data_IF_058008119231
#
_entry.id   IF_058008119231
#
_cell.length_a   1.000
_cell.length_b   1.000
_cell.length_c   1.000
_cell.angle_alpha   90.00
_cell.angle_beta   90.00
_cell.angle_gamma   90.00
#
_symmetry.space_group_name_H-M   'P 1'
#
loop_
_entity.id
_entity.type
_entity.pdbx_description
1 polymer ?
#
# COMPACT_ATOMS: atom_id res chain seq x y z
N UNK A 1 -11.38 61.20 1.00
CA UNK A 1 -11.04 59.94 0.20
C UNK A 1 -10.58 58.56 1.49
N UNK A 2 -11.61 58.12 1.08
CA UNK A 2 -11.66 56.27 1.99
C UNK A 2 -10.80 55.36 1.02
N UNK A 3 -9.43 54.89 1.83
CA UNK A 3 -8.88 53.93 1.19
C UNK A 3 -10.31 52.51 0.68
N UNK A 4 -9.98 52.35 -0.37
CA UNK A 4 -10.51 51.11 -0.69
C UNK A 4 -10.10 49.69 -0.57
N UNK A 5 -10.94 49.02 0.58
CA UNK A 5 -9.90 47.55 1.29
C UNK A 5 -9.86 46.96 -0.25
N UNK A 6 -8.59 46.75 -0.60
CA UNK A 6 -8.67 45.23 -2.05
C UNK A 6 -8.75 44.01 -1.33
N UNK A 7 -9.83 43.70 -1.54
CA UNK A 7 -9.75 42.18 -0.90
C UNK A 7 -9.86 40.81 -2.23
N UNK A 8 -8.82 41.38 -2.17
CA UNK A 8 -8.08 40.46 -2.93
C UNK A 8 -7.97 39.06 -2.58
N UNK A 9 -8.30 37.65 -3.13
CA UNK A 9 -7.89 36.68 -1.61
C UNK A 9 -6.43 36.52 -1.82
N UNK A 10 -5.80 35.96 -0.71
CA UNK A 10 -4.43 35.82 -0.72
C UNK A 10 -4.14 34.31 -1.40
N UNK A 11 -3.31 34.50 -2.34
CA UNK A 11 -2.83 33.14 -3.02
C UNK A 11 -2.73 31.96 -2.21
N UNK A 12 -2.58 32.01 -1.05
CA UNK A 12 -2.43 30.31 -0.43
C UNK A 12 -3.61 29.88 0.00
N UNK A 13 -4.48 30.19 -0.30
CA UNK A 13 -5.83 28.97 -0.40
C UNK A 13 -6.00 28.41 -1.52
N UNK A 14 -5.24 27.48 -1.69
CA UNK A 14 -5.81 25.86 -2.53
C UNK A 14 -6.46 25.36 -2.07
N UNK A 15 -7.63 25.39 -2.19
CA UNK A 15 -8.56 24.64 -0.86
C UNK A 15 -8.09 22.92 -2.46
N UNK A 16 -7.40 22.52 -1.45
CA UNK A 16 -6.77 21.02 -2.49
C UNK A 16 -8.11 19.86 -1.93
N UNK A 17 -9.58 19.90 -2.37
CA UNK A 17 -10.31 19.13 -2.27
C UNK A 17 -10.28 17.82 -2.30
N UNK A 18 -10.14 17.05 -1.49
CA UNK A 18 -9.18 15.49 -1.28
C UNK A 18 -9.90 15.18 -2.40
N UNK A 19 -9.46 14.16 -3.69
CA UNK A 19 -9.14 13.57 -4.85
C UNK A 19 -10.76 12.90 -4.27
N UNK A 20 -12.18 13.18 -5.07
CA UNK A 20 -13.43 12.62 -5.08
C UNK A 20 -13.11 11.45 -5.94
N UNK A 21 -13.18 9.90 -5.65
CA UNK A 21 -13.29 8.97 -6.44
C UNK A 21 -14.98 8.74 -6.62
N UNK A 22 -15.42 9.21 -7.69
CA UNK A 22 -16.40 8.43 -8.48
C UNK A 22 -16.55 6.69 -8.29
N UNK A 23 -17.73 6.37 -7.92
CA UNK A 23 -17.82 5.03 -8.31
C UNK A 23 -17.92 4.36 -9.58
N UNK A 24 -17.11 3.13 -9.31
CA UNK A 24 -16.32 2.45 -10.41
C UNK A 24 -17.80 1.75 -11.05
N UNK A 25 -17.83 1.47 -12.35
CA UNK A 25 -19.12 1.11 -13.06
C UNK A 25 -18.90 -0.41 -13.23
N UNK A 26 -20.10 -1.08 -13.18
CA UNK A 26 -20.54 -2.41 -12.77
C UNK A 26 -20.14 -3.01 -13.68
N UNK A 27 -19.50 -3.27 -14.48
CA UNK A 27 -19.39 -3.96 -16.38
C UNK A 27 -18.25 -5.12 -15.89
N UNK A 28 -18.66 -6.16 -16.87
CA UNK A 28 -17.65 -7.78 -16.32
C UNK A 28 -16.17 -6.74 -16.45
N UNK A 29 -15.80 -6.28 -17.66
CA UNK A 29 -14.20 -5.72 -17.46
C UNK A 29 -13.77 -5.18 -16.46
N UNK A 30 -14.51 -4.47 -15.71
CA UNK A 30 -14.02 -3.64 -14.42
C UNK A 30 -14.33 -4.51 -12.96
N UNK A 31 -15.11 -5.70 -13.30
CA UNK A 31 -15.10 -6.60 -12.37
C UNK A 31 -13.75 -7.77 -12.35
N UNK A 32 -13.17 -8.07 -13.48
CA UNK A 32 -12.43 -9.06 -13.95
C UNK A 32 -11.18 -7.99 -13.15
N UNK A 33 -11.22 -6.56 -13.87
CA UNK A 33 -9.87 -6.11 -13.62
C UNK A 33 -9.66 -6.39 -11.77
N UNK A 34 -10.16 -5.52 -11.01
CA UNK A 34 -10.40 -5.51 -9.85
C UNK A 34 -10.34 -6.97 -9.03
N UNK A 35 -10.74 -7.92 -9.92
CA UNK A 35 -10.17 -9.32 -9.15
C UNK A 35 -8.91 -9.59 -9.61
N UNK A 36 -8.33 -9.68 -10.71
CA UNK A 36 -6.95 -9.40 -10.93
C UNK A 36 -6.12 -8.42 -10.46
N UNK A 37 -6.46 -7.37 -9.73
CA UNK A 37 -5.90 -6.17 -9.30
C UNK A 37 -5.40 -6.99 -7.46
N UNK A 38 -7.03 -7.42 -6.96
CA UNK A 38 -6.99 -8.39 -5.50
C UNK A 38 -6.06 -9.52 -5.33
N UNK A 39 -5.73 -10.06 -6.77
CA UNK A 39 -5.31 -11.37 -6.84
C UNK A 39 -3.69 -10.88 -6.77
N UNK A 40 -3.33 -10.14 -7.66
CA UNK A 40 -1.96 -9.56 -7.32
C UNK A 40 -1.55 -9.02 -5.82
N UNK A 41 -2.55 -8.51 -5.33
CA UNK A 41 -2.54 -7.58 -3.70
C UNK A 41 -2.15 -8.67 -2.82
N UNK A 42 -2.81 -10.09 -3.09
CA UNK A 42 -2.93 -11.39 -2.13
C UNK A 42 -1.96 -12.31 -2.46
N UNK A 43 -1.43 -12.33 -3.80
CA UNK A 43 0.17 -12.86 -4.04
C UNK A 43 1.22 -12.45 -3.43
N UNK A 44 1.08 -11.04 -3.34
CA UNK A 44 2.36 -10.52 -3.18
C UNK A 44 2.15 -10.62 -1.24
N UNK A 45 1.34 -10.42 -0.69
CA UNK A 45 1.12 -10.65 0.43
C UNK A 45 1.64 -11.96 1.49
N UNK A 46 1.72 -13.07 0.48
CA UNK A 46 2.39 -14.23 0.88
C UNK A 46 4.01 -14.54 0.38
N UNK A 47 4.13 -13.19 0.01
CA UNK A 47 6.07 -13.32 0.23
C UNK A 47 6.60 -12.40 1.46
N UNK A 48 7.49 -12.97 2.31
CA UNK A 48 8.05 -12.23 2.86
C UNK A 48 8.92 -11.09 2.19
N UNK A 49 8.72 -9.89 2.65
CA UNK A 49 9.44 -8.64 2.28
C UNK A 49 8.65 -8.07 1.12
N UNK A 50 7.63 -8.23 0.37
CA UNK A 50 7.00 -7.98 -0.34
C UNK A 50 5.39 -7.35 0.34
N UNK A 51 5.24 -5.89 0.22
CA UNK A 51 3.91 -5.62 0.69
C UNK A 51 2.65 -5.28 0.22
N UNK A 52 1.48 -6.16 -0.19
CA UNK A 52 0.07 -5.84 -0.84
C UNK A 52 -0.38 -4.48 -0.60
N UNK A 53 -0.08 -3.47 0.05
CA UNK A 53 0.43 -1.72 -0.01
C UNK A 53 1.51 -1.77 -1.54
N UNK A 54 2.49 -2.08 -1.68
CA UNK A 54 2.97 -2.04 -2.49
C UNK A 54 2.45 -2.40 -3.85
N UNK A 55 2.09 -3.32 -3.95
CA UNK A 55 1.12 -4.02 -5.37
C UNK A 55 -0.15 -2.89 -5.11
N UNK A 56 -0.88 -2.56 -4.90
CA UNK A 56 -2.35 -1.83 -4.29
C UNK A 56 -1.32 -0.96 -4.94
N UNK A 57 -0.45 0.02 -4.62
CA UNK A 57 -0.03 1.57 -5.32
C UNK A 57 0.39 1.91 -6.87
N UNK A 58 1.43 0.47 -6.83
CA UNK A 58 1.23 -0.15 -8.58
C UNK A 58 0.25 -0.03 -9.21
N UNK A 59 -0.67 -1.05 -9.00
CA UNK A 59 -2.19 -1.10 -9.48
C UNK A 59 -2.91 0.16 -9.57
N UNK A 60 -2.71 1.41 -8.65
CA UNK A 60 -3.31 2.60 -8.66
C UNK A 60 -4.97 2.01 -7.98
N UNK A 61 -4.56 1.43 -6.99
CA UNK A 61 -5.55 0.68 -6.25
C UNK A 61 -5.63 1.51 -4.63
N UNK A 62 -4.05 1.70 -4.62
CA UNK A 62 -3.91 2.40 -2.74
C UNK A 62 -4.73 3.30 -2.40
N UNK A 63 -4.71 4.63 -3.49
CA UNK A 63 -5.69 5.43 -2.68
C UNK A 63 -7.01 5.52 -2.65
N UNK A 64 -7.52 4.80 -3.72
CA UNK A 64 -9.13 4.21 -3.67
C UNK A 64 -9.52 3.72 -2.84
N UNK A 65 -8.76 2.53 -2.09
CA UNK A 65 -9.38 1.69 -1.30
C UNK A 65 -8.73 1.93 0.31
N UNK A 66 -7.69 3.27 0.24
CA UNK A 66 -8.00 4.38 1.74
C UNK A 66 -8.65 5.11 1.47
N UNK A 67 -9.61 5.63 0.20
CA UNK A 67 -10.47 6.66 0.59
C UNK A 67 -11.66 6.28 0.68
N UNK A 68 -12.06 4.46 0.33
CA UNK A 68 -13.50 3.63 0.70
C UNK A 68 -13.30 3.17 2.01
N UNK A 69 -12.07 2.61 2.32
CA UNK A 69 -11.89 2.36 3.93
C UNK A 69 -12.72 3.46 5.07
N UNK A 70 -11.85 4.64 4.43
CA UNK A 70 -12.36 5.76 5.23
C UNK A 70 -14.11 6.10 5.08
N UNK A 71 -14.41 5.77 4.32
CA UNK A 71 -15.97 6.04 3.95
C UNK A 71 -16.80 4.75 4.73
N UNK A 72 -15.94 3.83 4.93
CA UNK A 72 -16.74 2.68 6.13
C UNK A 72 -16.47 3.04 7.25
N UNK A 73 -15.17 3.73 7.80
CA UNK A 73 -15.17 3.80 8.92
C UNK A 73 -16.17 5.03 9.61
N UNK A 74 -16.45 5.78 8.89
CA UNK A 74 -17.13 6.83 8.51
C UNK A 74 -19.17 6.17 8.72
N UNK A 75 -19.14 5.45 7.77
CA UNK A 75 -20.70 4.49 7.74
C UNK A 75 -20.86 3.78 9.15
N UNK A 76 -19.95 3.27 9.83
CA UNK A 76 -19.72 2.59 10.79
C UNK A 76 -19.96 3.32 11.83
N UNK A 77 -19.24 4.37 12.07
CA UNK A 77 -19.97 5.53 13.30
C UNK A 77 -21.07 5.90 12.87
N UNK A 78 -21.79 5.84 11.62
CA UNK A 78 -22.93 7.08 11.64
C UNK A 78 -23.88 5.53 12.10
N UNK A 79 -23.74 4.26 11.87
CA UNK A 79 -24.72 3.55 12.34
C UNK A 79 -24.87 3.52 13.85
N UNK A 80 -23.45 3.96 14.97
CA UNK A 80 -23.92 4.44 16.70
C UNK A 80 -24.85 5.02 16.37
N UNK A 81 -25.29 6.04 15.60
CA UNK A 81 -26.08 7.53 16.08
C UNK A 81 -27.11 7.52 15.19
N UNK A 82 -26.52 7.52 14.00
CA UNK A 82 -28.43 7.36 13.14
C UNK A 82 -28.27 6.08 12.26
N UNK A 83 -28.95 5.29 12.64
CA UNK A 83 -29.11 3.76 11.28
C UNK A 83 -29.62 4.53 9.65
N UNK A 84 -30.58 5.58 9.84
CA UNK A 84 -30.59 5.65 8.46
C UNK A 84 -29.25 6.00 7.51
N UNK A 85 -28.55 7.39 8.23
CA UNK A 85 -27.15 7.34 8.04
C UNK A 85 -26.42 6.96 7.93
N UNK A 86 -26.21 5.53 8.60
CA UNK A 86 -25.18 4.50 8.41
C UNK A 86 -25.25 3.63 7.29
N UNK A 87 -26.64 3.34 6.65
CA UNK A 87 -26.65 2.75 5.45
C UNK A 87 -26.84 3.49 4.19
N UNK A 88 -27.12 5.08 4.39
CA UNK A 88 -26.68 5.70 2.96
C UNK A 88 -25.15 6.06 3.08
N UNK A 89 -24.41 5.99 4.02
CA UNK A 89 -22.91 6.08 4.12
C UNK A 89 -22.07 4.30 3.33
N UNK A 90 -22.61 3.81 4.08
CA UNK A 90 -22.39 1.96 3.63
C UNK A 90 -22.84 1.87 2.18
N UNK A 91 -23.49 2.33 2.07
CA UNK A 91 -23.93 2.40 0.58
C UNK A 91 -23.06 3.27 -0.74
N UNK A 92 -22.69 4.14 -0.14
CA UNK A 92 -21.99 5.24 -0.83
C UNK A 92 -20.53 4.52 -0.94
N UNK A 93 -20.20 3.60 -0.09
CA UNK A 93 -19.25 3.05 -0.23
C UNK A 93 -18.46 2.14 -2.26
N UNK A 94 -17.52 2.12 -2.55
CA UNK A 94 -17.56 1.76 -3.91
C UNK A 94 -16.91 -0.12 -3.67
N UNK A 95 -18.63 -0.45 -3.46
CA UNK A 95 -18.23 -2.12 -3.44
C UNK A 95 -18.05 -2.78 -5.00
N UNK A 96 -18.15 -1.96 -6.20
CA UNK A 96 -17.91 -2.58 -7.36
C UNK A 96 -16.37 -2.84 -7.43
N UNK A 97 -15.83 -1.49 -6.86
CA UNK A 97 -14.27 -2.44 -6.56
C UNK A 97 -13.74 -3.26 -5.52
N UNK A 98 -14.24 -2.87 -4.14
CA UNK A 98 -14.05 -3.61 -3.13
C UNK A 98 -14.07 -5.21 -3.31
N UNK A 99 -15.11 -5.64 -3.39
CA UNK A 99 -15.73 -7.15 -3.19
C UNK A 99 -14.71 -7.79 -4.55
N UNK A 100 -14.84 -7.48 -5.55
CA UNK A 100 -14.31 -8.24 -6.38
C UNK A 100 -12.70 -8.19 -6.45
N UNK A 101 -12.21 -7.23 -5.11
CA UNK A 101 -10.72 -7.08 -5.45
C UNK A 101 -10.65 -7.90 -4.09
N UNK A 102 -11.56 -8.09 -2.93
CA UNK A 102 -11.41 -8.92 -1.64
C UNK A 102 -11.37 -10.31 -2.30
N UNK A 103 -12.28 -10.57 -2.81
CA UNK A 103 -12.42 -12.01 -3.46
C UNK A 103 -11.22 -12.36 -3.97
N UNK A 104 -10.39 -11.90 -5.31
CA UNK A 104 -9.84 -11.88 -6.12
C UNK A 104 -8.18 -12.22 -4.81
N UNK A 105 -7.86 -11.31 -4.06
CA UNK A 105 -7.03 -11.36 -2.79
C UNK A 105 -7.31 -13.03 -2.13
N UNK A 106 -8.60 -13.19 -1.69
CA UNK A 106 -8.63 -14.03 -1.38
C UNK A 106 -8.26 -15.64 -1.94
N UNK A 107 -9.01 -15.14 -2.85
CA UNK A 107 -8.83 -16.28 -4.09
C UNK A 107 -7.26 -17.19 -4.68
N UNK A 108 -6.50 -16.22 -4.61
CA UNK A 108 -5.18 -16.13 -5.11
C UNK A 108 -4.09 -16.28 -3.74
N UNK A 109 -4.44 -16.02 -2.29
CA UNK A 109 -4.35 -16.04 -1.22
C UNK A 109 -4.04 -17.77 -0.91
N UNK A 110 -5.46 -18.51 -0.97
CA UNK A 110 -5.51 -19.72 -0.72
C UNK A 110 -5.31 -20.86 -2.15
N UNK A 111 -5.12 -20.16 -3.26
CA UNK A 111 -4.48 -20.69 -4.45
C UNK A 111 -3.17 -20.95 -4.20
N UNK A 112 -2.29 -20.19 -4.14
CA UNK A 112 -1.03 -19.92 -4.51
C UNK A 112 -0.20 -20.17 -2.75
N UNK A 113 -0.81 -20.01 -2.01
CA UNK A 113 -0.11 -20.01 -0.08
C UNK A 113 0.60 -21.31 -0.47
N UNK A 114 0.68 -22.46 -0.86
CA UNK A 114 1.48 -24.00 -1.35
C UNK A 114 2.48 -23.87 -1.88
N UNK A 115 2.17 -23.08 -3.22
CA UNK A 115 3.29 -22.83 -4.48
C UNK A 115 4.14 -21.97 -4.00
N UNK A 116 3.66 -21.00 -3.26
CA UNK A 116 4.62 -19.29 -3.18
C UNK A 116 5.43 -19.87 -1.80
N UNK A 117 5.07 -20.42 -1.28
CA UNK A 117 5.81 -21.26 0.05
C UNK A 117 6.80 -22.20 -0.15
N UNK A 118 6.54 -23.04 -0.94
CA UNK A 118 7.61 -23.99 -1.59
C UNK A 118 8.37 -23.07 -2.19
N UNK A 119 7.97 -22.37 -3.56
CA UNK A 119 8.96 -21.24 -3.97
C UNK A 119 9.66 -20.69 -2.89
N UNK A 120 9.43 -20.23 -2.26
CA UNK A 120 10.42 -19.43 -1.43
C UNK A 120 11.34 -19.72 -0.56
N UNK A 121 10.60 -21.22 -0.18
CA UNK A 121 11.28 -22.03 1.25
C UNK A 121 12.62 -22.66 0.34
N UNK A 122 12.04 -23.41 -0.66
CA UNK A 122 12.81 -23.95 -1.86
C UNK A 122 14.36 -23.57 -2.40
N UNK A 123 13.31 -22.17 -2.68
CA UNK A 123 14.64 -21.65 -3.98
C UNK A 123 14.59 -19.98 -3.46
N UNK A 124 15.18 -19.68 -2.41
CA UNK A 124 15.06 -18.39 -1.81
C UNK A 124 16.25 -17.38 -2.80
N UNK A 125 17.55 -17.87 -3.24
CA UNK A 125 18.00 -16.78 -4.09
C UNK A 125 16.77 -16.35 -5.32
N UNK A 126 15.99 -17.54 -6.41
CA UNK A 126 15.57 -17.21 -7.44
C UNK A 126 14.18 -16.15 -6.80
N UNK A 127 13.80 -16.94 -5.58
CA UNK A 127 12.24 -15.87 -5.39
C UNK A 127 12.38 -14.34 -4.80
N UNK A 128 13.61 -14.23 -4.47
CA UNK A 128 14.29 -12.85 -3.44
C UNK A 128 14.73 -11.95 -4.67
N UNK A 129 15.24 -12.79 -5.95
CA UNK A 129 15.85 -12.40 -6.72
C UNK A 129 14.78 -11.34 -7.70
N UNK A 130 13.68 -12.24 -8.41
CA UNK A 130 12.43 -11.63 -8.91
C UNK A 130 11.66 -10.85 -8.40
N UNK A 131 11.84 -10.75 -7.22
CA UNK A 131 10.91 -10.05 -6.44
C UNK A 131 11.34 -8.25 -5.83
N UNK A 132 13.15 -8.45 -5.89
CA UNK A 132 13.75 -7.29 -6.00
C UNK A 132 13.55 -6.51 -7.16
N UNK A 133 13.39 -7.34 -8.24
CA UNK A 133 13.38 -6.15 -9.64
C UNK A 133 11.53 -5.92 -9.66
N UNK A 134 10.84 -6.61 -9.31
CA UNK A 134 9.63 -5.96 -9.22
C UNK A 134 9.38 -4.74 -7.96
N UNK A 135 10.06 -4.47 -6.73
CA UNK A 135 9.97 -3.83 -5.99
C UNK A 135 10.93 -2.71 -6.46
N UNK A 136 12.04 -2.82 -7.03
CA UNK A 136 13.02 -2.05 -7.69
C UNK A 136 12.28 -0.71 -8.41
N UNK A 137 11.45 -1.81 -9.44
CA UNK A 137 10.74 -0.90 -10.99
C UNK A 137 9.47 0.00 -10.24
N UNK A 138 8.90 -0.86 -8.80
CA UNK A 138 7.80 -0.21 -8.00
C UNK A 138 8.50 0.92 -7.77
N UNK A 139 9.32 1.64 -6.77
CA UNK A 139 9.80 3.15 -6.67
C UNK A 139 9.74 3.63 -7.20
N UNK A 140 9.36 3.94 -8.98
CA UNK A 140 8.87 4.95 -10.32
C UNK A 140 7.91 5.08 -9.88
N UNK A 141 6.76 4.31 -9.16
CA UNK A 141 5.00 4.72 -8.80
C UNK A 141 4.69 6.24 -8.35
N UNK A 142 5.59 6.28 -6.81
CA UNK A 142 4.84 6.93 -5.90
C UNK A 142 5.77 8.08 -6.72
N UNK A 143 6.79 8.09 -7.60
CA UNK A 143 7.38 9.39 -8.17
C UNK A 143 6.23 9.95 -9.24
N UNK A 144 5.97 9.13 -9.86
CA UNK A 144 5.33 9.21 -11.05
C UNK A 144 3.97 10.36 -10.52
N UNK A 145 3.54 10.30 -9.16
CA UNK A 145 2.32 10.26 -9.06
C UNK A 145 2.68 12.14 -7.58
N UNK A 146 4.02 12.44 -8.09
CA UNK A 146 4.25 13.66 -7.15
C UNK A 146 4.55 14.75 -8.23
N UNK A 147 3.53 16.02 -7.68
CA UNK A 147 4.02 16.88 -8.19
C UNK A 147 5.99 17.76 -8.38
N UNK A 148 6.10 17.58 -9.31
CA UNK A 148 7.63 17.91 -9.83
C UNK A 148 8.05 19.47 -8.94
N UNK A 149 6.69 20.33 -9.15
CA UNK A 149 7.24 21.87 -9.08
C UNK A 149 7.28 22.02 -7.38
N UNK A 150 6.18 21.50 -6.64
CA UNK A 150 5.68 21.31 -5.26
C UNK A 150 7.25 20.41 -4.80
N UNK A 151 7.40 19.43 -5.24
CA UNK A 151 8.90 18.57 -4.62
C UNK A 151 9.99 19.77 -4.62
N UNK A 152 10.46 20.36 -5.99
CA UNK A 152 11.58 21.64 -5.97
C UNK A 152 11.42 22.46 -4.79
N UNK A 153 10.12 22.96 -4.44
CA UNK A 153 9.73 23.74 -3.43
C UNK A 153 10.13 23.40 -1.72
N UNK A 154 9.63 22.03 -1.73
CA UNK A 154 9.85 21.36 -0.30
C UNK A 154 10.86 20.16 -0.22
N UNK A 155 12.18 20.61 -1.19
CA UNK A 155 13.59 19.86 -1.03
C UNK A 155 13.87 19.67 0.38
N UNK A 156 14.55 21.09 0.99
CA UNK A 156 14.92 20.71 1.90
C UNK A 156 14.51 20.08 3.32
N UNK A 157 12.94 19.81 3.32
CA UNK A 157 12.03 19.00 4.34
C UNK A 157 11.77 17.92 3.52
N UNK A 158 11.70 17.37 2.28
CA UNK A 158 11.45 15.89 1.87
C UNK A 158 12.30 14.91 1.58
N UNK A 159 14.09 15.70 1.04
CA UNK A 159 15.03 15.01 1.51
C UNK A 159 15.57 14.19 2.64
N UNK A 160 15.29 14.75 3.87
CA UNK A 160 15.53 14.30 4.77
C UNK A 160 14.55 13.25 5.21
N UNK A 161 13.00 13.48 4.78
CA UNK A 161 12.13 12.81 5.18
C UNK A 161 12.22 11.23 4.35
N UNK A 162 12.76 11.28 3.17
CA UNK A 162 12.97 10.42 2.61
C UNK A 162 14.24 9.38 2.83
N UNK A 163 15.38 10.54 3.43
CA UNK A 163 16.40 9.37 4.36
C UNK A 163 15.97 8.53 5.60
N UNK A 164 14.99 9.34 6.59
CA UNK A 164 14.36 8.68 7.21
C UNK A 164 13.83 7.70 6.88
N UNK A 165 12.63 7.81 5.73
CA UNK A 165 12.48 6.53 5.44
C UNK A 165 13.01 5.23 4.70
N UNK A 166 14.38 5.65 4.06
CA UNK A 166 15.16 4.59 3.67
C UNK A 166 15.92 4.07 4.91
N UNK A 167 16.38 4.76 5.89
CA UNK A 167 17.14 4.24 7.54
C UNK A 167 15.84 3.22 8.02
N UNK A 168 15.01 3.79 8.05
CA UNK A 168 14.17 3.38 9.00
C UNK A 168 13.43 2.20 8.40
N UNK A 169 13.15 1.64 7.09
CA UNK A 169 13.07 0.40 6.58
C UNK A 169 14.25 -0.36 6.46
N UNK A 170 15.43 0.53 6.28
CA UNK A 170 16.30 -0.23 5.84
C UNK A 170 17.10 -0.78 7.19
N UNK A 171 17.16 -0.72 8.80
CA UNK A 171 17.37 -1.16 9.39
C UNK A 171 16.39 -2.03 10.08
N UNK A 172 14.85 -1.90 9.78
CA UNK A 172 13.81 -2.14 10.55
C UNK A 172 13.90 -4.03 9.78
N UNK A 173 14.13 -4.43 8.26
CA UNK A 173 14.36 -5.09 7.69
C UNK A 173 15.59 -6.19 8.10
N UNK A 174 16.45 -5.52 8.55
CA UNK A 174 17.53 -6.22 8.81
C UNK A 174 17.88 -6.27 10.67
N UNK A 175 17.12 -6.45 11.12
CA UNK A 175 16.74 -7.02 12.50
C UNK A 175 16.34 -8.48 12.71
N UNK A 176 17.17 -9.76 13.38
CA UNK A 176 16.73 -10.62 13.60
C UNK A 176 16.60 -10.79 14.77
N UNK A 177 15.44 -11.09 15.50
CA UNK A 177 15.42 -10.80 17.33
C UNK A 177 14.70 -12.46 17.96
N UNK A 178 14.87 -12.22 19.15
CA UNK A 178 15.00 -13.79 19.62
C UNK A 178 13.73 -14.03 19.91
N UNK A 179 12.93 -15.32 19.73
CA UNK A 179 11.63 -15.64 19.89
C UNK A 179 11.59 -15.37 21.16
N UNK A 180 9.96 -14.60 21.39
CA UNK A 180 9.07 -14.18 22.34
C UNK A 180 8.14 -15.71 22.58
N UNK A 181 8.21 -16.25 22.90
CA UNK A 181 6.78 -17.27 23.36
C UNK A 181 5.93 -17.41 23.51
N UNK A 182 5.98 -16.24 24.75
CA UNK A 182 5.01 -16.20 25.69
C UNK A 182 4.65 -14.68 25.91
N UNK A 183 4.42 -14.05 24.72
CA UNK A 183 4.34 -12.35 24.84
C UNK A 183 3.16 -11.91 25.98
N UNK A 184 3.42 -10.97 26.15
CA UNK A 184 1.99 -9.73 27.33
C UNK A 184 1.18 -9.90 26.35
N UNK A 185 -0.07 -9.83 26.78
CA UNK A 185 -1.14 -9.35 25.80
C UNK A 185 -0.94 -7.65 25.00
N UNK A 186 -0.78 -7.07 26.36
CA UNK A 186 -0.52 -5.91 25.70
C UNK A 186 0.76 -5.66 24.85
N UNK A 187 1.46 -5.93 24.91
CA UNK A 187 2.42 -6.16 23.92
C UNK A 187 1.96 -6.50 21.91
N UNK A 188 1.04 -7.36 22.72
CA UNK A 188 0.16 -8.57 21.38
C UNK A 188 -0.41 -7.47 20.62
N UNK A 189 -1.14 -6.67 21.58
CA UNK A 189 -2.26 -5.06 20.79
C UNK A 189 -1.53 -4.13 20.34
N UNK A 190 -0.21 -3.73 20.92
CA UNK A 190 0.21 -2.97 20.17
C UNK A 190 1.30 -2.95 18.61
N UNK A 191 1.77 -4.38 18.69
CA UNK A 191 2.22 -5.34 17.92
C UNK A 191 1.14 -5.32 16.45
N UNK A 192 -0.11 -6.18 16.93
CA UNK A 192 -0.98 -6.32 16.20
C UNK A 192 -1.45 -4.70 15.51
N UNK A 193 -1.37 -3.61 16.57
CA UNK A 193 -1.77 -2.23 15.43
C UNK A 193 -0.38 -1.78 15.00
N UNK A 194 0.81 -2.17 14.94
CA UNK A 194 1.49 -1.22 14.42
C UNK A 194 2.06 -2.40 13.12
N UNK A 195 1.64 -3.64 13.17
CA UNK A 195 2.08 -4.60 12.16
C UNK A 195 0.86 -4.47 11.03
N UNK A 196 -0.45 -4.33 11.48
CA UNK A 196 -1.51 -3.88 10.21
C UNK A 196 -0.84 -2.13 9.91
N UNK A 197 -0.30 -1.77 10.34
CA UNK A 197 0.15 -0.26 9.58
C UNK A 197 1.07 -0.67 8.92
N UNK A 198 2.61 -1.33 9.03
CA UNK A 198 3.22 -1.91 8.39
C UNK A 198 2.76 -2.78 6.99
N UNK A 199 1.62 -3.55 7.16
CA UNK A 199 1.23 -4.48 6.31
C UNK A 199 1.03 -3.23 4.84
N UNK A 200 0.06 -1.95 5.04
CA UNK A 200 -0.31 -1.61 4.68
C UNK A 200 0.54 -0.23 3.82
N UNK A 201 1.79 0.17 4.55
CA UNK A 201 2.74 1.04 3.90
C UNK A 201 3.04 0.46 2.95
N UNK A 202 3.72 0.94 1.63
CA UNK A 202 4.69 0.18 0.87
C UNK A 202 5.76 0.03 1.20
N UNK A 203 6.53 -1.33 1.07
CA UNK A 203 7.20 -1.50 1.22
C UNK A 203 7.55 -2.02 2.68
N UNK A 204 7.03 -2.35 3.71
CA UNK A 204 7.25 -2.84 5.13
C UNK A 204 6.04 -3.98 4.87
N UNK A 205 6.34 -5.21 5.61
CA UNK A 205 5.53 -6.22 5.83
C UNK A 205 4.88 -6.23 6.96
N UNK A 206 3.99 -6.26 7.46
CA UNK A 206 3.57 -6.54 9.00
C UNK A 206 3.72 -8.41 9.66
N UNK A 207 4.01 -8.84 8.61
CA UNK A 207 4.50 -10.25 9.33
C UNK A 207 5.57 -10.27 9.87
N UNK A 208 6.37 -9.61 8.86
CA UNK A 208 8.34 -9.26 9.24
C UNK A 208 8.55 -8.48 10.13
N UNK A 209 7.58 -7.68 10.43
CA UNK A 209 7.40 -6.95 11.55
C UNK A 209 6.70 -7.33 13.49
N UNK A 210 5.93 -8.53 12.77
CA UNK A 210 5.76 -9.49 14.01
C UNK A 210 7.03 -10.44 14.17
N UNK A 211 7.88 -10.80 13.02
CA UNK A 211 9.08 -11.53 13.11
C UNK A 211 10.42 -10.52 13.73
N UNK A 212 10.34 -9.53 13.35
CA UNK A 212 11.61 -8.80 13.73
C UNK A 212 10.89 -8.27 15.61
N UNK A 213 9.85 -8.12 16.16
CA UNK A 213 10.03 -7.94 17.52
C UNK A 213 9.95 -9.53 18.23
N UNK A 214 9.95 -10.90 17.65
CA UNK A 214 10.21 -11.80 18.31
C UNK A 214 8.62 -12.89 18.30
N UNK A 215 7.29 -11.91 18.39
CA UNK A 215 6.19 -12.73 18.56
C UNK A 215 5.72 -13.55 17.71
N UNK A 216 6.16 -13.25 16.22
CA UNK A 216 5.38 -14.03 14.78
C UNK A 216 4.77 -15.57 15.36
N UNK A 217 6.00 -16.78 15.87
CA UNK A 217 5.44 -17.93 16.10
C UNK A 217 4.96 -17.86 16.87
N UNK A 218 4.44 -16.89 17.75
CA UNK A 218 3.71 -16.75 19.11
C UNK A 218 2.06 -16.76 18.95
N UNK A 219 1.63 -15.73 17.76
CA UNK A 219 0.78 -15.30 16.91
C UNK A 219 0.36 -16.70 16.27
N UNK A 220 1.05 -17.39 15.04
CA UNK A 220 0.92 -18.19 14.79
C UNK A 220 0.55 -19.60 15.48
N UNK A 221 0.81 -19.97 16.35
CA UNK A 221 0.52 -20.87 17.57
C UNK A 221 -0.51 -20.67 18.25
N UNK A 222 -0.71 -19.40 18.50
CA UNK A 222 -2.20 -18.87 19.01
C UNK A 222 -3.53 -19.16 18.12
N UNK A 223 -3.10 -18.82 16.85
CA UNK A 223 -4.14 -19.05 15.89
C UNK A 223 -4.35 -20.85 15.44
N UNK A 224 -3.01 -21.70 15.24
CA UNK A 224 -2.93 -22.77 15.54
C UNK A 224 -3.80 -23.79 17.04
N UNK A 225 -3.72 -23.12 18.03
CA UNK A 225 -4.56 -23.88 18.92
C UNK A 225 -5.97 -23.03 19.73
N UNK A 226 -6.07 -22.24 18.82
CA UNK A 226 -7.32 -21.53 18.80
C UNK A 226 -7.41 -20.59 19.95
N UNK A 227 -6.34 -19.89 20.80
CA UNK A 227 -6.39 -19.50 21.82
C UNK A 227 -7.38 -18.11 21.59
N UNK A 228 -8.26 -18.07 21.84
CA UNK A 228 -9.40 -17.08 21.51
C UNK A 228 -9.22 -15.89 22.28
N UNK A 229 -8.21 -15.44 23.58
CA UNK A 229 -7.72 -14.26 24.06
C UNK A 229 -6.73 -13.90 23.49
N UNK A 230 -5.77 -14.48 22.88
CA UNK A 230 -5.03 -14.12 22.07
C UNK A 230 -5.35 -13.48 20.48
N UNK A 231 -6.38 -14.58 20.26
CA UNK A 231 -6.91 -13.53 19.10
C UNK A 231 -8.07 -12.53 19.07
N UNK A 232 -8.37 -12.72 20.27
CA UNK A 232 -9.17 -11.09 20.30
C UNK A 232 -8.77 -9.97 20.16
N UNK A 233 -7.23 -10.00 21.46
CA UNK A 233 -6.27 -8.77 21.48
C UNK A 233 -5.71 -8.61 20.58
N UNK A 234 -5.26 -9.44 19.90
CA UNK A 234 -4.76 -8.78 18.36
C UNK A 234 -5.42 -8.67 17.46
N UNK A 235 -7.07 -9.12 17.61
CA UNK A 235 -7.74 -8.67 16.16
C UNK A 235 -8.16 -7.02 16.52
N UNK A 236 -7.82 -6.74 17.79
CA UNK A 236 -8.77 -5.56 18.74
C UNK A 236 -7.51 -4.73 18.42
N UNK A 237 -6.31 -4.71 18.71
CA UNK A 237 -4.88 -4.34 17.78
C UNK A 237 -4.98 -3.63 16.77
N UNK A 238 -5.04 -4.94 16.07
CA UNK A 238 -5.10 -4.95 14.62
C UNK A 238 -6.06 -3.58 14.17
N UNK A 239 -7.50 -4.10 14.34
CA UNK A 239 -8.44 -2.85 14.08
C UNK A 239 -8.19 -1.70 14.82
N UNK A 240 -7.69 -0.89 15.51
CA UNK A 240 -7.19 0.29 16.34
C UNK A 240 -6.21 0.46 14.82
N UNK A 241 -4.69 0.03 15.06
CA UNK A 241 -3.97 0.07 13.93
C UNK A 241 -4.09 1.17 12.69
N UNK A 242 -5.67 -0.72 12.33
CA UNK A 242 -6.05 -0.02 10.83
C UNK A 242 -6.64 1.45 10.96
N UNK A 243 -7.99 1.48 11.65
CA UNK A 243 -8.69 2.78 11.81
C UNK A 243 -7.57 4.32 12.09
N UNK A 244 -6.52 4.04 12.70
CA UNK A 244 -5.57 5.43 13.22
C UNK A 244 -5.07 5.65 11.79
N UNK A 245 -4.58 4.22 11.22
CA UNK A 245 -3.79 4.39 9.83
C UNK A 245 -4.29 5.26 8.75
N UNK A 246 -5.45 4.19 8.57
CA UNK A 246 -6.38 5.10 7.65
C UNK A 246 -6.59 6.54 7.47
N UNK A 247 -7.10 6.77 8.67
CA UNK A 247 -7.04 8.31 9.14
C UNK A 247 -5.40 9.41 9.00
N UNK A 248 -4.77 9.01 9.33
CA UNK A 248 -3.19 9.62 9.59
C UNK A 248 -3.08 9.33 7.80
N UNK A 249 -3.16 8.53 7.04
CA UNK A 249 -2.84 8.21 5.36
C UNK A 249 -3.72 9.30 4.79
N UNK A 250 -4.49 9.44 5.10
CA UNK A 250 -6.02 10.18 4.67
C UNK A 250 -5.16 11.64 4.23
N UNK A 251 -5.31 11.88 5.83
CA UNK A 251 -4.42 13.65 5.99
C UNK A 251 -3.40 13.48 5.44
N UNK A 252 -2.46 12.82 5.51
CA UNK A 252 -1.20 13.06 4.73
C UNK A 252 -1.33 13.03 3.53
N UNK A 253 -1.81 12.09 2.58
CA UNK A 253 -2.40 12.30 1.51
C UNK A 253 -2.87 13.13 0.75
N UNK A 254 -3.93 13.48 1.64
CA UNK A 254 -4.60 15.23 1.35
C UNK A 254 -3.67 16.24 1.57
N UNK A 255 -3.33 16.82 3.13
CA UNK A 255 -2.17 17.86 3.06
C UNK A 255 -0.84 18.09 2.65
N UNK A 256 -0.52 16.43 2.79
CA UNK A 256 0.96 16.40 2.40
C UNK A 256 1.47 15.82 1.29
N UNK A 257 0.63 15.30 0.31
CA UNK A 257 0.97 14.45 -0.88
C UNK A 257 2.41 14.47 -1.03
N UNK A 258 2.71 15.28 -1.65
CA UNK A 258 3.96 15.09 -2.29
C UNK A 258 5.13 14.86 -1.27
N UNK A 259 5.28 14.72 0.10
CA UNK A 259 6.59 14.92 0.85
C UNK A 259 5.79 13.28 1.44
N UNK A 260 4.79 13.24 1.85
CA UNK A 260 4.05 11.54 1.58
C UNK A 260 4.69 10.51 0.83
N UNK A 261 4.18 10.58 -0.64
CA UNK A 261 4.58 9.65 -1.75
C UNK A 261 6.43 9.86 -1.95
N UNK A 262 6.84 11.17 -1.23
CA UNK A 262 8.43 10.76 -1.42
C UNK A 262 8.97 9.95 -0.53
N UNK A 263 8.15 10.37 0.93
CA UNK A 263 8.87 9.64 2.09
C UNK A 263 8.23 8.14 1.98
N UNK A 264 7.44 7.98 1.44
CA UNK A 264 7.05 6.10 0.77
C UNK A 264 7.84 5.21 -0.23
N UNK A 265 8.29 6.52 -1.12
CA UNK A 265 9.28 5.70 -2.00
C UNK A 265 10.99 5.54 -1.34
N UNK A 266 11.27 6.08 -0.57
CA UNK A 266 12.34 6.02 0.46
C UNK A 266 12.31 4.60 1.34
N UNK A 267 11.06 4.73 1.79
CA UNK A 267 11.15 3.21 2.36
C UNK A 267 10.87 2.12 1.34
N UNK A 268 10.23 2.55 0.34
CA UNK A 268 10.27 1.10 -0.55
C UNK A 268 11.83 0.76 -0.91
N UNK A 269 12.80 2.11 -1.23
CA UNK A 269 14.36 1.99 -1.25
C UNK A 269 14.94 0.97 0.02
N UNK A 270 14.51 1.41 1.00
CA UNK A 270 15.20 0.77 2.01
C UNK A 270 14.70 -0.86 2.09
N UNK A 271 13.26 -1.02 2.01
CA UNK A 271 12.98 -2.03 1.97
C UNK A 271 13.47 -3.59 0.55
N UNK A 272 14.81 -2.80 -0.34
CA UNK A 272 15.20 -3.26 -1.30
C UNK A 272 16.14 -4.60 -0.41
N UNK A 273 16.26 -4.28 0.65
CA UNK A 273 17.54 -4.79 2.03
C UNK A 273 16.73 -6.43 2.07
N UNK A 274 15.69 -6.62 2.72
CA UNK A 274 14.92 -7.58 2.93
C UNK A 274 15.13 -8.53 1.51
N UNK A 275 14.90 -7.96 0.40
CA UNK A 275 14.79 -8.86 -1.11
C UNK A 275 16.01 -9.17 -1.84
N UNK A 276 17.06 -8.77 -1.05
CA UNK A 276 18.63 -8.98 -1.36
C UNK A 276 18.71 -10.63 -1.56
N UNK A 277 19.06 -11.03 -2.37
CA UNK A 277 19.39 -12.90 -2.53
C UNK A 277 20.21 -13.51 -1.51
N UNK A 278 21.66 -12.74 -1.67
CA UNK A 278 22.55 -13.05 -0.91
C UNK A 278 22.51 -12.89 0.81
N UNK A 279 22.12 -13.25 2.38
CA UNK A 279 21.54 -12.77 3.22
C UNK A 279 22.66 -13.90 4.11
N UNK A 280 23.02 -13.69 5.21
CA UNK A 280 23.45 -14.71 6.18
C UNK A 280 21.97 -14.60 6.80
N UNK A 281 21.99 -15.60 8.13
CA UNK A 281 21.23 -16.15 9.18
C UNK A 281 20.91 -14.77 10.23
N UNK A 282 21.80 -13.72 9.97
CA UNK A 282 21.64 -12.57 10.69
C UNK A 282 21.13 -11.36 9.83
N UNK A 283 20.23 -11.93 8.72
CA UNK A 283 20.05 -10.89 7.82
C UNK A 283 21.13 -9.99 7.23
N UNK A 284 22.68 -9.93 7.37
CA UNK A 284 24.04 -9.58 7.16
C UNK A 284 23.76 -10.06 5.24
N UNK A 285 24.44 -8.40 4.60
CA UNK A 285 23.94 -8.44 3.35
C UNK A 285 25.56 -9.13 2.68
N UNK A 286 25.43 -10.48 1.90
CA UNK A 286 26.98 -10.85 1.65
C UNK A 286 26.80 -10.41 -0.18
N UNK A 287 27.58 -10.30 -0.91
CA UNK A 287 28.30 -10.55 -1.90
C UNK A 287 28.00 -11.36 -3.02
N UNK A 288 27.79 -11.24 -3.82
CA UNK A 288 26.66 -11.92 -4.91
C UNK A 288 27.32 -13.53 -5.10
N UNK A 289 27.15 -14.91 -5.05
CA UNK A 289 27.63 -15.98 -5.11
C UNK A 289 26.88 -16.93 -5.83
N UNK A 290 26.83 -18.20 -5.64
CA UNK A 290 26.16 -19.06 -6.30
C UNK A 290 24.52 -18.78 -7.02
N UNK A 291 24.66 -19.19 -8.34
CA UNK A 291 23.17 -18.34 -9.30
C UNK A 291 23.34 -16.89 -10.12
N UNK A 292 24.52 -16.13 -9.30
CA UNK A 292 24.24 -14.70 -9.58
C UNK A 292 23.50 -14.68 -11.41
N UNK A 293 23.98 -14.88 -12.00
CA UNK A 293 23.12 -15.14 -13.75
C UNK A 293 21.87 -15.44 -13.79
N UNK A 294 21.44 -16.60 -13.01
CA UNK A 294 19.97 -16.95 -12.35
C UNK A 294 18.69 -15.43 -12.14
N UNK A 295 19.61 -14.82 -11.09
CA UNK A 295 19.73 -13.81 -10.26
C UNK A 295 19.12 -13.21 -10.60
N UNK A 296 19.87 -12.46 -11.59
CA UNK A 296 20.00 -11.39 -12.03
C UNK A 296 18.99 -11.34 -14.01
N UNK A 297 18.86 -12.58 -14.27
CA UNK A 297 17.77 -13.42 -15.17
C UNK A 297 16.73 -12.80 -14.70
N UNK A 298 16.21 -13.14 -13.56
CA UNK A 298 14.64 -13.04 -12.35
C UNK A 298 14.44 -11.89 -12.35
N UNK A 299 15.87 -11.01 -11.45
CA UNK A 299 15.24 -9.73 -11.38
C UNK A 299 14.80 -8.83 -12.42
N UNK A 300 15.57 -9.14 -13.63
CA UNK A 300 15.21 -8.55 -15.04
C UNK A 300 13.46 -8.70 -15.33
N UNK A 301 13.50 -10.11 -15.42
CA UNK A 301 12.27 -10.63 -15.64
C UNK A 301 11.29 -10.14 -14.89
N UNK A 302 11.60 -9.55 -13.14
CA UNK A 302 10.66 -8.80 -12.40
C UNK A 302 10.36 -7.67 -12.47
N UNK A 303 11.46 -6.74 -12.90
CA UNK A 303 11.34 -5.79 -13.29
C UNK A 303 10.57 -5.09 -14.35
N UNK A 304 10.60 -5.92 -15.63
CA UNK A 304 9.97 -5.94 -17.07
C UNK A 304 8.49 -6.11 -16.41
N UNK A 305 8.37 -7.22 -16.12
CA UNK A 305 6.60 -7.29 -15.33
C UNK A 305 6.51 -6.05 -14.63
N UNK A 306 6.76 -5.58 -13.95
CA UNK A 306 6.24 -4.25 -13.55
C UNK A 306 6.49 -3.02 -14.09
N UNK A 307 7.51 -2.99 -15.26
CA UNK A 307 7.49 -1.91 -15.96
C UNK A 307 6.59 -2.02 -17.13
N UNK A 308 6.43 -3.17 -17.40
CA UNK A 308 4.74 -3.42 -18.19
C UNK A 308 3.95 -2.93 -17.88
N UNK A 309 3.27 -3.37 -16.55
CA UNK A 309 1.79 -2.53 -15.84
C UNK A 309 2.28 -1.23 -15.68
N UNK A 310 3.48 -0.81 -15.53
CA UNK A 310 3.46 1.10 -15.22
C UNK A 310 2.96 1.61 -16.55
N UNK A 311 3.70 0.79 -17.54
CA UNK A 311 3.87 1.71 -19.13
C UNK A 311 2.30 1.72 -19.67
N UNK A 312 1.64 0.25 -19.52
CA UNK A 312 0.03 0.05 -19.92
C UNK A 312 -0.53 1.17 -19.18
N UNK A 313 -0.78 1.40 -17.85
CA UNK A 313 -1.43 1.95 -17.08
C UNK A 313 -1.33 4.08 -17.21
N UNK A 314 0.40 4.04 -18.05
CA UNK A 314 0.17 5.13 -18.22
C UNK A 314 -0.17 5.82 -19.89
N UNK A 315 -0.13 4.74 -20.38
CA UNK A 315 -0.80 4.50 -21.80
C UNK A 315 -2.12 4.96 -21.74
N UNK A 316 -2.34 3.99 -21.01
CA UNK A 316 -3.94 4.03 -20.81
C UNK A 316 -5.07 5.28 -20.34
N UNK A 317 -4.15 5.81 -19.07
CA UNK A 317 -4.41 7.03 -18.39
C UNK A 317 -4.38 8.46 -19.94
N UNK A 318 -3.04 8.63 -20.55
CA UNK A 318 -3.33 9.13 -21.34
C UNK A 318 -4.34 9.23 -22.75
N UNK A 319 -4.72 8.11 -23.20
CA UNK A 319 -5.63 7.74 -24.03
C UNK A 319 -7.09 8.69 -23.57
N UNK A 320 -7.50 8.17 -22.13
CA UNK A 320 -8.75 9.04 -21.58
C UNK A 320 -8.53 10.05 -21.54
N UNK A 321 -7.62 11.14 -21.03
CA UNK A 321 -7.87 12.07 -21.01
C UNK A 321 -7.85 12.81 -22.21
N UNK A 322 -7.05 12.65 -23.58
CA UNK A 322 -7.55 13.05 -24.73
C UNK A 322 -8.79 12.46 -25.17
N UNK A 323 -9.41 11.47 -25.32
CA UNK A 323 -10.75 11.48 -25.89
C UNK A 323 -12.09 11.93 -24.73
N UNK A 324 -11.42 12.90 -23.73
CA UNK A 324 -12.50 13.69 -22.71
C UNK A 324 -11.88 14.93 -23.44
N UNK A 325 -10.46 15.31 -24.04
CA UNK A 325 -10.39 16.43 -24.02
C UNK A 325 -11.07 16.63 -25.95
N UNK A 326 -11.22 15.86 -26.75
CA UNK A 326 -11.80 15.54 -27.71
C UNK A 326 -13.38 15.49 -28.24
N UNK A 327 -13.85 15.53 -26.64
CA UNK A 327 -15.32 15.58 -26.64
C UNK A 327 -16.01 17.01 -26.44
N UNK A 328 -16.44 17.60 -27.83
CA UNK A 328 -17.52 18.69 -27.75
C UNK A 328 -18.15 19.15 -26.69
N UNK A 329 -18.24 20.08 -25.73
CA UNK A 329 -18.46 20.59 -24.77
C UNK A 329 -20.44 21.16 -25.27
N UNK A 330 -21.11 19.95 -25.04
CA UNK A 330 -22.80 19.61 -25.82
C UNK A 330 -23.48 20.55 -24.50
N UNK A 331 -23.15 21.44 -23.96
CA UNK A 331 -24.25 22.02 -23.08
C UNK A 331 -23.90 23.81 -23.53
N UNK A 332 -23.34 24.22 -24.87
CA UNK A 332 -23.22 25.29 -25.67
C UNK A 332 -24.87 25.65 -26.39
N UNK A 333 -25.54 24.33 -26.50
CA UNK A 333 -26.53 24.64 -27.55
C UNK A 333 -28.07 24.00 -26.82
N UNK A 334 -28.27 24.71 -26.09
CA UNK A 334 -29.92 25.04 -25.79
C UNK A 334 -29.66 26.07 -24.73
N UNK A 335 -30.13 27.61 -25.15
CA UNK A 335 -30.69 28.84 -24.83
C UNK A 335 -31.91 29.20 -25.84
N UNK A 336 -33.11 28.80 -25.90
CA UNK A 336 -34.33 29.85 -26.61
C UNK A 336 -34.27 31.00 -26.15
#
# INVERSE_FOLDING_TARGET
MTPVKDNSPSPDQTDVHPPTFGRTPLNPGTVVFNLVRGGLIGSAELVPGISGGTVALVTGAYERVLYNANRLLDAVKAFATDRAEGVRRFKAVDWTMLLPMAVGMVAMVFALAGILGSFVEDHPVPAKSLFLGMVAVSLVVPLLMIDTTDLKRRLPVAVPLFIVGVLFTFIATGFSSSTNPDPNLLLVFIAAAIAVCALILPGVSGSFFLYAIGIYSATLTAVSDLDVTYILVFGLGALTGLVLFVRVMEYLLTKHRTLTLFTMTGMLLGSLRALWPWQDDDAGIQAPGDQAGLALGLFLLGAAVVAAMVIFEQVTKRRRTRDRSARPDKSSGQLP
#
